data_IF_742211227005
#
_entry.id   IF_742211227005
#
_cell.length_a   1.000
_cell.length_b   1.000
_cell.length_c   1.000
_cell.angle_alpha   90.00
_cell.angle_beta   90.00
_cell.angle_gamma   90.00
#
_symmetry.space_group_name_H-M   'P 1'
#
loop_
_entity.id
_entity.type
_entity.pdbx_description
1 polymer ?
#
# COMPACT_ATOMS: atom_id res chain seq x y z
N UNK A 1 38.42 -1.54 -43.63
CA UNK A 1 39.09 -1.00 -42.26
C UNK A 1 37.37 -1.22 -41.38
N UNK A 2 37.68 -2.72 -41.14
CA UNK A 2 37.08 -2.99 -39.94
C UNK A 2 36.85 -2.12 -38.67
N UNK A 3 36.26 -1.32 -37.88
CA UNK A 3 35.78 -1.14 -36.62
C UNK A 3 34.89 -2.09 -36.08
N UNK A 4 35.36 -2.76 -35.39
CA UNK A 4 34.44 -3.63 -34.06
C UNK A 4 34.66 -2.82 -33.03
N UNK A 5 33.62 -2.01 -32.86
CA UNK A 5 33.35 -1.44 -31.46
C UNK A 5 32.74 -2.73 -29.88
N UNK A 6 34.11 -3.12 -29.47
CA UNK A 6 33.65 -3.99 -28.08
C UNK A 6 32.37 -3.43 -27.37
N UNK A 7 31.43 -3.93 -27.34
CA UNK A 7 30.92 -3.80 -25.87
C UNK A 7 31.27 -4.75 -24.90
N UNK A 8 31.79 -4.23 -24.38
CA UNK A 8 32.72 -4.74 -23.01
C UNK A 8 31.45 -3.73 -21.99
N UNK A 9 30.40 -3.96 -21.23
CA UNK A 9 30.47 -2.74 -20.63
C UNK A 9 30.03 -4.14 -19.61
N UNK A 10 30.64 -4.69 -18.29
CA UNK A 10 29.76 -5.09 -17.07
C UNK A 10 28.57 -4.06 -16.41
N UNK A 11 27.61 -4.38 -16.63
CA UNK A 11 26.61 -4.26 -15.96
C UNK A 11 26.67 -4.35 -15.15
N UNK A 12 27.45 -3.44 -14.04
CA UNK A 12 27.24 -3.86 -12.73
C UNK A 12 26.03 -3.41 -12.25
N UNK A 13 25.11 -4.77 -11.69
CA UNK A 13 23.52 -4.00 -11.29
C UNK A 13 23.40 -3.70 -10.23
N UNK A 14 23.38 -2.07 -10.34
CA UNK A 14 23.13 -1.79 -9.47
C UNK A 14 22.09 -2.27 -8.32
N UNK A 15 22.35 -2.65 -6.95
CA UNK A 15 22.22 -3.12 -5.97
C UNK A 15 20.73 -2.56 -5.51
N UNK A 16 19.47 -2.67 -5.86
CA UNK A 16 18.54 -1.87 -5.32
C UNK A 16 18.04 -2.22 -4.14
N UNK A 17 17.81 -1.26 -2.79
CA UNK A 17 17.01 -1.76 -1.71
C UNK A 17 15.98 -1.16 -1.48
N UNK A 18 15.45 -1.03 -0.68
CA UNK A 18 13.48 -0.93 -0.51
C UNK A 18 13.48 -0.72 0.98
N UNK A 19 13.68 0.54 1.83
CA UNK A 19 13.75 1.01 3.15
C UNK A 19 12.56 0.53 3.61
N UNK A 20 12.61 0.64 4.71
CA UNK A 20 11.26 0.23 5.72
C UNK A 20 10.83 1.30 5.61
N UNK A 21 9.52 1.20 6.10
CA UNK A 21 8.41 2.46 6.05
C UNK A 21 8.70 2.92 7.25
N UNK A 22 9.40 2.62 8.36
CA UNK A 22 9.75 3.40 9.33
C UNK A 22 10.55 4.13 9.32
N UNK A 23 11.85 4.23 8.05
CA UNK A 23 12.45 4.95 8.32
C UNK A 23 12.23 6.80 7.98
N UNK A 24 13.07 7.47 7.57
CA UNK A 24 12.92 8.75 7.48
C UNK A 24 12.61 8.90 5.86
N UNK A 25 11.30 10.02 5.65
CA UNK A 25 10.26 10.20 4.82
C UNK A 25 11.08 11.47 4.16
N UNK A 26 10.48 11.92 2.89
CA UNK A 26 10.83 13.47 2.37
C UNK A 26 9.09 13.93 2.35
N UNK A 27 8.10 13.09 1.78
CA UNK A 27 6.98 13.28 1.64
C UNK A 27 6.18 11.71 1.71
N UNK A 28 4.62 12.09 1.51
CA UNK A 28 3.87 11.04 1.56
C UNK A 28 3.08 11.57 -0.49
N UNK A 29 2.69 10.91 -1.13
CA UNK A 29 2.17 10.65 -2.37
C UNK A 29 0.53 10.11 -2.43
N UNK A 30 -0.27 11.04 -2.74
CA UNK A 30 -1.77 10.34 -2.15
C UNK A 30 -2.23 10.79 -3.60
N UNK A 31 -3.65 10.31 -3.88
CA UNK A 31 -3.99 11.36 -5.09
C UNK A 31 -5.88 11.19 -4.46
N UNK A 32 -6.41 13.09 -4.98
CA UNK A 32 -8.09 12.67 -4.72
C UNK A 32 -8.62 12.28 -5.76
N UNK A 33 -9.66 11.30 -5.31
CA UNK A 33 -10.67 11.19 -6.42
C UNK A 33 -11.29 11.19 -7.48
N UNK A 34 -10.95 11.04 -8.61
CA UNK A 34 -11.55 11.69 -9.76
C UNK A 34 -12.86 11.23 -10.05
N UNK A 35 -13.66 12.39 -10.70
CA UNK A 35 -14.67 12.13 -11.20
C UNK A 35 -15.73 11.02 -12.50
N UNK A 36 -14.26 11.18 -13.27
CA UNK A 36 -14.24 9.96 -14.10
C UNK A 36 -13.85 8.46 -13.90
N UNK A 37 -13.85 8.13 -12.53
CA UNK A 37 -13.38 6.88 -11.90
C UNK A 37 -14.50 6.14 -11.98
N UNK A 38 -14.38 5.21 -12.59
CA UNK A 38 -15.56 3.80 -12.41
C UNK A 38 -15.58 2.97 -10.98
N UNK A 39 -15.18 3.33 -10.51
CA UNK A 39 -15.44 2.76 -8.75
C UNK A 39 -16.59 3.61 -8.11
N UNK A 40 -16.96 4.67 -8.52
CA UNK A 40 -18.45 5.75 -8.23
C UNK A 40 -19.29 5.50 -8.74
N UNK A 41 -20.36 4.83 -8.65
CA UNK A 41 -21.92 4.77 -8.59
C UNK A 41 -22.56 6.61 -8.53
N UNK A 42 -21.73 7.60 -8.66
CA UNK A 42 -22.36 8.92 -8.90
C UNK A 42 -21.27 9.94 -7.74
N UNK A 43 -22.60 11.06 -8.08
CA UNK A 43 -21.57 12.23 -6.64
C UNK A 43 -21.22 11.92 -4.96
N UNK A 44 -22.66 11.01 -4.69
CA UNK A 44 -22.38 10.49 -3.37
C UNK A 44 -21.33 10.01 -3.06
N UNK A 45 -20.97 8.96 -3.67
CA UNK A 45 -19.71 7.54 -3.48
C UNK A 45 -18.45 8.80 -3.67
N UNK A 46 -18.00 9.47 -4.79
CA UNK A 46 -17.26 10.70 -5.05
C UNK A 46 -17.33 11.40 -3.68
N UNK A 47 -18.03 12.07 -3.29
CA UNK A 47 -17.97 13.41 -2.17
C UNK A 47 -17.34 12.13 -1.00
N UNK A 48 -18.02 11.38 -0.52
CA UNK A 48 -17.37 10.11 0.28
C UNK A 48 -16.25 10.09 0.43
N UNK A 49 -15.94 9.40 -0.93
CA UNK A 49 -14.28 8.98 -0.65
C UNK A 49 -13.07 10.37 -0.60
N UNK A 50 -14.24 11.44 -0.99
CA UNK A 50 -13.24 12.72 -1.12
C UNK A 50 -13.03 13.46 -0.39
N UNK A 51 -13.65 12.75 1.34
CA UNK A 51 -14.20 13.29 2.68
C UNK A 51 -12.86 13.18 3.22
N UNK A 52 -13.23 11.36 3.10
CA UNK A 52 -12.08 10.78 3.73
C UNK A 52 -10.53 10.52 3.21
N UNK A 53 -10.16 10.80 2.01
CA UNK A 53 -8.87 11.17 1.55
C UNK A 53 -8.62 12.86 1.97
N UNK A 54 -9.29 13.41 1.74
CA UNK A 54 -9.07 14.79 2.53
C UNK A 54 -8.30 14.54 4.13
N UNK A 55 -9.32 14.08 5.00
CA UNK A 55 -9.04 13.78 6.17
C UNK A 55 -7.78 12.79 6.05
N UNK A 56 -7.19 12.02 5.38
CA UNK A 56 -5.93 11.43 5.58
C UNK A 56 -5.15 12.14 5.33
N UNK A 57 -5.05 12.81 4.03
CA UNK A 57 -4.20 14.28 3.53
C UNK A 57 -3.85 15.01 4.55
N UNK A 58 -4.65 15.68 5.41
CA UNK A 58 -4.64 16.56 6.40
C UNK A 58 -3.49 16.14 7.76
N UNK A 59 -4.08 14.75 7.87
CA UNK A 59 -3.64 13.90 9.06
C UNK A 59 -2.09 13.53 8.81
N UNK A 60 -1.80 13.44 7.59
CA UNK A 60 -0.40 13.29 7.17
C UNK A 60 0.22 14.74 7.34
N UNK A 61 -0.35 15.63 6.83
CA UNK A 61 0.51 17.01 6.74
C UNK A 61 0.82 17.33 8.18
N UNK A 62 0.19 16.92 9.67
CA UNK A 62 0.57 17.09 10.58
C UNK A 62 1.96 16.50 10.75
N UNK A 63 2.87 15.93 10.20
CA UNK A 63 3.88 14.96 10.34
C UNK A 63 4.70 15.72 9.38
N UNK A 64 4.31 15.36 7.97
CA UNK A 64 5.29 15.50 6.66
C UNK A 64 4.40 16.11 5.38
N UNK A 65 4.86 16.15 4.44
CA UNK A 65 4.79 16.74 3.25
C UNK A 65 3.70 16.02 2.71
N UNK A 66 2.52 16.39 1.73
CA UNK A 66 2.00 15.84 0.94
C UNK A 66 2.04 16.55 -0.14
N UNK A 67 2.28 15.33 -1.53
CA UNK A 67 1.78 15.30 -2.67
C UNK A 67 0.79 14.92 -3.25
N UNK A 68 -0.24 15.33 -3.36
CA UNK A 68 -1.73 15.68 -3.76
C UNK A 68 -2.45 15.52 -4.90
N UNK A 69 -2.16 14.44 -5.74
CA UNK A 69 -2.64 14.28 -7.17
C UNK A 69 -3.85 14.35 -7.95
N UNK A 70 -4.36 15.03 -8.66
CA UNK A 70 -6.04 15.48 -8.90
C UNK A 70 -5.75 15.83 -10.30
N UNK A 71 -6.91 14.72 -10.94
CA UNK A 71 -7.58 15.46 -12.28
C UNK A 71 -7.32 16.62 -12.49
N UNK A 72 -7.08 17.28 -13.52
CA UNK A 72 -7.08 18.90 -14.55
C UNK A 72 -8.69 19.36 -14.21
N UNK A 73 -9.79 19.03 -14.23
CA UNK A 73 -11.30 19.15 -13.61
C UNK A 73 -11.44 19.64 -11.91
N UNK A 74 -10.86 18.76 -11.08
CA UNK A 74 -10.68 19.09 -9.66
C UNK A 74 -9.46 19.91 -9.02
N UNK A 75 -8.80 19.92 -9.90
CA UNK A 75 -7.69 21.12 -9.50
C UNK A 75 -8.04 22.06 -8.99
N UNK A 76 -9.29 23.08 -9.37
CA UNK A 76 -9.42 24.55 -8.43
C UNK A 76 -9.99 24.40 -7.42
N UNK A 77 -10.85 22.72 -7.05
CA UNK A 77 -11.78 22.50 -6.08
C UNK A 77 -10.37 21.93 -4.68
N UNK A 78 -9.52 21.18 -5.22
CA UNK A 78 -8.54 20.93 -4.18
C UNK A 78 -7.62 21.97 -3.72
N UNK A 79 -7.35 22.79 -4.73
CA UNK A 79 -6.27 23.79 -3.95
C UNK A 79 -7.51 24.81 -2.96
N UNK A 80 -8.44 25.07 -3.38
CA UNK A 80 -9.97 25.77 -2.30
C UNK A 80 -9.69 24.95 -1.23
N UNK A 81 -10.04 23.62 -1.05
CA UNK A 81 -9.98 22.96 0.19
C UNK A 81 -9.16 22.74 1.00
N UNK A 82 -7.92 22.92 0.60
CA UNK A 82 -6.66 22.68 0.79
C UNK A 82 -5.50 24.64 1.27
N UNK A 83 -5.99 25.13 0.85
CA UNK A 83 -5.42 26.08 0.77
C UNK A 83 -4.99 26.32 2.15
N UNK A 84 -5.61 26.51 3.60
CA UNK A 84 -5.26 26.65 4.59
C UNK A 84 -4.69 25.82 5.73
N UNK A 85 -3.97 24.48 4.56
CA UNK A 85 -2.88 23.29 4.95
C UNK A 85 -1.55 24.15 5.54
N UNK A 86 -1.80 25.17 6.01
CA UNK A 86 -0.35 25.30 5.85
C UNK A 86 1.32 25.51 5.12
N UNK A 87 0.74 25.34 3.71
CA UNK A 87 1.94 24.66 2.93
C UNK A 87 2.16 23.34 2.52
N UNK A 88 1.52 22.20 3.62
CA UNK A 88 1.95 20.81 3.81
C UNK A 88 1.25 20.13 2.60
N UNK A 89 0.30 20.33 2.32
CA UNK A 89 -0.07 19.90 1.07
C UNK A 89 -0.13 20.46 -0.49
N UNK A 90 0.81 19.43 -1.31
CA UNK A 90 0.84 20.62 -2.31
C UNK A 90 -0.14 19.31 -3.34
N UNK A 91 -1.08 20.42 -3.91
CA UNK A 91 -2.02 19.87 -5.28
C UNK A 91 -1.15 20.09 -6.34
N UNK A 92 -1.20 18.63 -7.07
CA UNK A 92 -0.84 18.83 -8.41
C UNK A 92 -1.70 18.30 -9.34
N UNK A 93 -2.14 19.32 -10.46
CA UNK A 93 -2.65 18.78 -11.58
C UNK A 93 -1.98 17.51 -12.71
N UNK A 94 -3.07 16.15 -12.81
CA UNK A 94 -2.06 15.14 -13.02
C UNK A 94 -2.66 15.19 -15.00
N UNK A 95 -1.88 15.60 -16.06
CA UNK A 95 -2.27 15.78 -17.26
C UNK A 95 -2.53 14.03 -17.87
N UNK A 96 -3.39 14.46 -18.65
CA UNK A 96 -3.65 12.63 -19.13
C UNK A 96 -4.02 11.57 -18.77
N UNK A 97 -4.45 11.91 -17.66
CA UNK A 97 -5.02 10.64 -16.98
C UNK A 97 -6.54 10.99 -16.08
N UNK A 98 -7.91 10.73 -16.62
CA UNK A 98 -8.82 11.40 -16.51
C UNK A 98 -9.45 10.21 -15.76
N UNK A 99 -9.02 8.93 -15.47
CA UNK A 99 -9.59 8.05 -14.28
C UNK A 99 -8.32 7.70 -13.22
N UNK A 100 -7.81 9.07 -12.75
CA UNK A 100 -7.13 8.73 -11.73
C UNK A 100 -8.05 8.18 -10.57
N UNK A 101 -7.07 7.18 -9.85
CA UNK A 101 -7.60 6.52 -8.93
C UNK A 101 -6.84 6.70 -7.86
N UNK A 102 -6.95 6.41 -6.43
CA UNK A 102 -6.53 7.27 -5.50
C UNK A 102 -5.43 6.13 -4.89
N UNK A 103 -5.27 4.57 -5.50
CA UNK A 103 -4.86 3.90 -4.48
C UNK A 103 -3.06 4.18 -4.64
N UNK A 104 -2.90 4.94 -4.19
CA UNK A 104 -1.30 5.40 -4.79
C UNK A 104 -0.42 4.48 -4.12
N UNK A 105 -0.69 3.74 -3.30
CA UNK A 105 0.56 2.74 -2.32
C UNK A 105 0.50 1.64 -3.81
N UNK A 106 -0.68 1.24 -4.64
CA UNK A 106 -0.56 0.30 -5.67
C UNK A 106 -0.16 0.82 -7.03
N UNK A 107 -0.30 2.13 -7.45
CA UNK A 107 -0.36 2.72 -8.59
C UNK A 107 1.45 3.77 -9.04
N UNK A 108 1.19 3.84 -7.41
CA UNK A 108 2.67 4.71 -7.52
C UNK A 108 4.17 4.02 -7.92
N UNK A 109 5.06 4.86 -7.96
CA UNK A 109 6.61 4.10 -8.24
C UNK A 109 6.77 3.48 -6.50
N UNK A 110 7.25 2.08 -6.27
CA UNK A 110 7.83 1.92 -5.55
C UNK A 110 9.30 2.06 -4.98
N UNK A 111 9.38 3.14 -4.33
CA UNK A 111 10.42 3.83 -3.96
C UNK A 111 11.44 2.86 -3.41
N UNK A 112 12.78 2.98 -3.86
CA UNK A 112 14.10 2.21 -3.28
C UNK A 112 15.28 3.13 -3.29
N UNK A 113 16.29 2.59 -3.11
CA UNK A 113 17.55 3.30 -2.67
C UNK A 113 18.61 2.54 -3.86
N UNK A 114 19.28 2.93 -4.36
CA UNK A 114 20.62 2.64 -4.73
C UNK A 114 21.65 2.81 -3.73
N UNK A 115 22.34 1.96 -3.18
CA UNK A 115 23.55 1.70 -2.19
C UNK A 115 25.03 1.73 -3.21
N UNK A 116 25.61 2.37 -4.09
CA UNK A 116 26.46 2.43 -4.81
C UNK A 116 27.42 2.99 -4.35
N UNK A 117 28.56 2.77 -3.88
CA UNK A 117 29.63 4.23 -3.39
C UNK A 117 29.53 5.33 -2.82
N UNK A 118 28.56 5.34 -1.67
CA UNK A 118 28.27 6.17 -0.63
C UNK A 118 28.00 7.33 -0.98
N UNK A 119 27.28 7.29 -1.77
CA UNK A 119 25.91 8.00 -2.43
C UNK A 119 24.66 7.90 -2.72
N UNK A 120 23.92 7.36 -1.47
CA UNK A 120 22.61 6.72 -1.75
C UNK A 120 21.81 7.15 -2.60
N UNK A 121 21.31 7.13 -3.49
CA UNK A 121 20.06 7.79 -4.19
C UNK A 121 18.76 7.15 -4.72
N UNK A 122 17.89 8.13 -4.53
CA UNK A 122 16.24 7.43 -4.55
C UNK A 122 16.44 7.25 -5.71
N UNK A 123 15.76 5.86 -5.86
CA UNK A 123 15.15 5.77 -7.30
C UNK A 123 13.65 5.15 -7.51
N UNK A 124 12.74 4.79 -8.70
CA UNK A 124 11.29 4.42 -8.21
C UNK A 124 11.35 2.70 -9.23
N UNK A 125 10.78 2.09 -8.66
CA UNK A 125 10.31 0.78 -9.22
C UNK A 125 8.86 1.07 -9.68
N UNK A 126 8.83 0.91 -11.18
CA UNK A 126 7.21 0.49 -12.21
C UNK A 126 7.13 -0.48 -11.98
N UNK A 127 5.86 -1.17 -11.25
CA UNK A 127 5.76 -2.16 -11.36
C UNK A 127 4.47 -3.29 -12.25
N UNK A 128 4.63 -2.23 -13.24
CA UNK A 128 3.29 -2.54 -14.56
C UNK A 128 1.96 -2.79 -13.68
N UNK A 129 1.31 -1.61 -13.23
CA UNK A 129 -0.03 -2.35 -12.39
C UNK A 129 -0.99 -1.67 -13.53
N UNK A 130 -1.72 -2.83 -13.46
CA UNK A 130 -2.99 -3.36 -14.31
C UNK A 130 -4.20 -3.19 -13.79
N UNK A 131 -4.49 -2.69 -12.99
CA UNK A 131 -5.76 -2.49 -12.49
C UNK A 131 -6.49 -3.93 -11.41
N UNK A 132 -5.11 -4.31 -10.46
CA UNK A 132 -5.59 -5.60 -9.68
C UNK A 132 -6.01 -6.82 -10.74
N UNK A 133 -5.53 -7.08 -11.64
CA UNK A 133 -5.48 -8.02 -12.41
C UNK A 133 -6.66 -7.99 -13.96
N UNK A 134 -6.68 -6.52 -14.35
CA UNK A 134 -7.62 -6.22 -15.02
C UNK A 134 -9.69 -6.03 -14.68
N UNK A 135 -8.96 -6.06 -13.06
CA UNK A 135 -10.68 -5.86 -12.13
C UNK A 135 -11.13 -4.39 -12.32
N UNK A 136 -10.65 -3.58 -12.88
CA UNK A 136 -10.23 -1.96 -13.21
C UNK A 136 -9.47 -1.90 -13.76
N UNK A 137 -9.68 -2.16 -14.94
CA UNK A 137 -8.28 -2.05 -16.54
C UNK A 137 -8.31 -0.51 -16.22
N UNK A 138 -6.75 -0.11 -16.58
CA UNK A 138 -6.32 0.85 -16.83
C UNK A 138 -6.04 1.92 -18.16
N UNK A 139 -6.46 1.07 -18.77
CA UNK A 139 -6.82 1.35 -20.20
C UNK A 139 -5.50 1.69 -20.97
N UNK A 140 -5.20 1.93 -22.11
CA UNK A 140 -3.99 2.09 -22.68
C UNK A 140 -3.08 3.14 -22.33
N UNK A 141 -3.09 3.81 -20.87
CA UNK A 141 -2.72 4.93 -20.57
C UNK A 141 -1.27 4.55 -20.24
N UNK A 142 -0.41 6.12 -20.15
CA UNK A 142 0.76 5.91 -19.80
C UNK A 142 0.90 5.97 -18.29
N UNK A 143 1.96 4.63 -17.66
CA UNK A 143 2.25 4.52 -16.46
C UNK A 143 1.81 5.36 -15.46
N UNK A 144 1.10 5.39 -14.56
CA UNK A 144 1.34 6.88 -13.42
C UNK A 144 2.26 6.82 -12.81
N UNK A 145 3.33 5.61 -12.27
CA UNK A 145 4.60 5.45 -11.80
C UNK A 145 5.75 6.40 -12.89
N UNK A 146 5.15 6.29 -13.86
CA UNK A 146 6.40 6.55 -15.06
C UNK A 146 6.16 8.17 -14.42
N UNK A 147 5.34 9.02 -15.23
CA UNK A 147 4.49 9.93 -14.85
C UNK A 147 5.34 10.53 -13.86
N UNK A 148 4.89 9.86 -12.54
CA UNK A 148 5.13 10.15 -11.39
C UNK A 148 6.61 10.61 -10.63
N UNK A 149 7.59 9.57 -11.74
CA UNK A 149 9.13 9.73 -11.52
C UNK A 149 9.70 10.94 -12.63
N UNK A 150 9.15 10.93 -13.51
CA UNK A 150 9.58 12.15 -14.55
C UNK A 150 9.27 13.88 -14.18
N UNK A 151 8.19 13.76 -13.00
CA UNK A 151 7.82 14.83 -12.34
C UNK A 151 8.79 15.34 -11.44
N UNK A 152 9.26 13.95 -10.59
CA UNK A 152 9.96 14.39 -9.34
C UNK A 152 11.65 14.40 -10.25
N UNK A 153 11.50 14.37 -11.50
CA UNK A 153 13.49 13.79 -11.49
C UNK A 153 13.98 13.16 -10.94
N UNK A 154 13.01 11.75 -10.35
CA UNK A 154 13.71 10.52 -10.07
C UNK A 154 13.90 9.69 -11.17
N UNK A 155 15.03 8.91 -10.92
CA UNK A 155 15.35 7.98 -12.03
C UNK A 155 14.60 6.86 -11.59
N UNK A 156 14.16 6.10 -12.43
CA UNK A 156 13.49 4.92 -12.45
C UNK A 156 13.83 3.60 -13.54
N UNK A 157 13.53 2.62 -12.61
CA UNK A 157 13.87 1.31 -13.48
C UNK A 157 11.98 0.70 -13.47
N UNK A 158 12.11 -0.19 -14.45
CA UNK A 158 10.52 -1.31 -14.67
C UNK A 158 11.20 -3.03 -14.30
N UNK A 159 9.97 -3.01 -13.08
CA UNK A 159 9.83 -4.32 -13.14
C UNK A 159 9.64 -5.08 -14.26
N UNK A 160 10.19 -6.95 -14.38
CA UNK A 160 9.07 -7.61 -15.30
C UNK A 160 8.13 -7.80 -14.69
N UNK A 161 7.59 -7.52 -13.60
CA UNK A 161 6.11 -8.53 -12.88
C UNK A 161 5.54 -7.64 -13.34
N UNK A 162 4.11 -7.55 -12.85
CA UNK A 162 3.22 -7.42 -12.51
C UNK A 162 2.89 -7.26 -10.97
N UNK A 163 2.48 -6.54 -10.16
CA UNK A 163 2.21 -6.41 -8.96
C UNK A 163 1.90 -4.93 -8.61
N UNK A 164 1.87 -4.80 -7.22
CA UNK A 164 1.49 -3.69 -6.53
C UNK A 164 2.21 -3.44 -5.32
N UNK A 165 2.11 -2.25 -4.52
CA UNK A 165 2.57 -1.76 -3.71
C UNK A 165 2.64 -2.30 -2.34
N UNK A 166 1.24 -2.90 -2.42
CA UNK A 166 0.14 -3.32 -1.45
C UNK A 166 0.37 -4.40 -1.20
N UNK A 167 0.84 -5.32 -1.76
CA UNK A 167 1.10 -6.71 -2.20
C UNK A 167 2.56 -6.82 -1.28
N UNK A 168 3.62 -6.18 -0.99
CA UNK A 168 5.20 -5.77 -1.10
C UNK A 168 5.16 -5.73 0.59
N UNK A 169 5.11 -6.12 1.35
CA UNK A 169 5.53 -6.25 3.01
C UNK A 169 6.80 -6.22 3.41
N UNK A 170 7.50 -5.43 3.70
CA UNK A 170 9.25 -5.70 3.65
C UNK A 170 9.81 -4.91 5.52
N UNK A 171 10.49 -5.48 5.88
CA UNK A 171 11.45 -5.13 6.86
C UNK A 171 12.72 -4.35 7.05
N UNK A 172 13.01 -3.38 6.24
CA UNK A 172 14.30 -3.15 5.28
C UNK A 172 15.35 -3.63 6.18
N UNK A 173 15.50 -4.85 5.87
CA UNK A 173 16.69 -5.98 6.52
C UNK A 173 16.88 -7.39 5.46
N UNK A 174 15.95 -6.85 4.13
CA UNK A 174 15.87 -8.15 3.47
C UNK A 174 15.11 -9.22 3.62
N UNK A 175 13.94 -8.83 4.38
CA UNK A 175 12.56 -9.89 4.49
C UNK A 175 11.42 -9.22 3.77
N UNK A 176 10.69 -9.96 2.95
CA UNK A 176 9.56 -9.60 3.04
C UNK A 176 8.67 -10.93 3.00
N UNK A 177 7.40 -9.52 3.43
CA UNK A 177 6.12 -10.87 3.68
C UNK A 177 5.08 -10.55 2.42
N UNK A 178 4.77 -11.54 1.56
CA UNK A 178 4.05 -11.65 0.12
C UNK A 178 2.84 -12.81 0.25
N UNK A 179 2.00 -12.81 -0.55
CA UNK A 179 0.56 -13.68 -0.41
C UNK A 179 0.85 -14.05 -2.09
N UNK A 180 0.62 -15.48 -2.16
CA UNK A 180 0.82 -16.02 -3.33
C UNK A 180 -0.16 -15.97 -4.35
N UNK A 181 -1.29 -15.30 -4.14
CA UNK A 181 -2.77 -14.98 -4.60
C UNK A 181 -2.29 -13.74 -5.12
N UNK A 182 -1.45 -12.59 -4.45
CA UNK A 182 -1.24 -11.15 -4.77
C UNK A 182 -0.47 -11.17 -6.47
N UNK A 183 0.18 -12.22 -6.77
CA UNK A 183 1.56 -12.16 -7.30
C UNK A 183 1.40 -13.36 -8.38
N UNK A 184 1.62 -14.72 -7.83
CA UNK A 184 1.42 -16.39 -8.56
C UNK A 184 0.74 -16.32 -8.85
N UNK A 185 -0.46 -15.72 -9.46
CA UNK A 185 -1.39 -16.02 -10.45
C UNK A 185 -1.47 -15.26 -11.95
N UNK A 186 -2.22 -16.07 -12.57
CA UNK A 186 -2.20 -15.95 -14.16
C UNK A 186 -2.72 -14.12 -14.30
N UNK A 187 -3.96 -13.42 -13.71
CA UNK A 187 -3.92 -12.30 -14.03
C UNK A 187 -3.07 -11.47 -13.71
N UNK A 188 -2.00 -11.57 -13.10
CA UNK A 188 -0.55 -10.77 -12.61
C UNK A 188 0.45 -10.90 -13.94
N UNK A 189 1.29 -12.51 -13.22
CA UNK A 189 1.94 -13.10 -13.98
C UNK A 189 2.08 -14.30 -14.31
N UNK A 190 1.27 -14.53 -15.63
CA UNK A 190 0.80 -15.72 -16.22
C UNK A 190 2.00 -16.26 -16.48
N UNK A 191 2.49 -17.92 -16.20
CA UNK A 191 3.96 -18.44 -16.73
C UNK A 191 5.08 -18.24 -15.95
N UNK A 192 4.81 -16.95 -14.98
CA UNK A 192 6.43 -16.59 -14.18
C UNK A 192 6.58 -18.16 -13.01
N UNK A 193 7.49 -18.58 -12.44
CA UNK A 193 7.75 -19.13 -11.46
C UNK A 193 8.00 -18.69 -9.92
N UNK A 194 7.67 -19.22 -8.89
CA UNK A 194 8.20 -18.94 -7.80
C UNK A 194 9.46 -17.89 -7.73
N UNK A 195 10.83 -18.79 -8.42
CA UNK A 195 11.96 -18.52 -8.56
C UNK A 195 12.15 -17.36 -9.36
N UNK A 196 10.99 -16.84 -10.76
CA UNK A 196 11.01 -15.94 -11.34
C UNK A 196 11.09 -14.75 -10.76
N UNK A 197 9.91 -14.83 -9.93
CA UNK A 197 9.51 -13.81 -9.26
C UNK A 197 10.61 -13.41 -8.39
N UNK A 198 10.51 -14.36 -7.10
CA UNK A 198 12.10 -13.88 -6.13
C UNK A 198 13.41 -13.38 -6.83
N UNK A 199 13.47 -13.87 -8.00
CA UNK A 199 15.18 -13.17 -8.42
C UNK A 199 14.44 -11.53 -8.55
N UNK A 200 13.17 -11.19 -9.56
CA UNK A 200 13.25 -10.02 -9.89
C UNK A 200 12.91 -9.10 -8.61
N UNK A 201 12.03 -9.70 -7.46
CA UNK A 201 12.24 -8.62 -6.43
C UNK A 201 13.51 -8.63 -5.53
N UNK A 202 14.35 -10.02 -5.56
CA UNK A 202 15.78 -9.49 -4.97
C UNK A 202 16.71 -8.85 -5.65
N UNK A 203 16.40 -8.38 -7.18
CA UNK A 203 17.06 -7.12 -8.63
C UNK A 203 16.50 -5.84 -7.66
N UNK A 204 14.53 -5.95 -7.79
CA UNK A 204 14.09 -4.18 -7.87
C UNK A 204 14.42 -4.06 -6.05
N UNK A 205 14.29 -4.73 -5.38
CA UNK A 205 13.50 -4.35 -3.79
C UNK A 205 15.25 -4.87 -2.92
N UNK A 206 15.81 -5.32 -3.48
CA UNK A 206 17.41 -6.15 -2.11
C UNK A 206 16.61 -6.78 -1.72
N UNK A 207 15.66 -8.19 -1.70
CA UNK A 207 15.19 -9.21 -0.66
C UNK A 207 15.78 -10.29 -0.70
N UNK A 208 16.06 -10.84 0.51
CA UNK A 208 17.20 -12.21 0.33
C UNK A 208 15.98 -13.62 0.74
N UNK A 209 15.20 -13.12 2.11
CA UNK A 209 13.97 -14.06 2.62
C UNK A 209 12.72 -13.99 1.95
N UNK A 210 11.92 -14.58 1.55
CA UNK A 210 10.39 -14.71 1.47
C UNK A 210 9.68 -15.13 2.19
N UNK A 211 8.60 -14.80 2.86
CA UNK A 211 7.67 -15.63 3.71
C UNK A 211 6.56 -15.49 2.71
N UNK A 212 5.52 -16.50 2.45
CA UNK A 212 5.05 -16.88 1.57
C UNK A 212 3.76 -17.06 2.35
N UNK A 213 2.61 -16.61 2.21
CA UNK A 213 1.26 -16.70 2.59
C UNK A 213 0.01 -17.19 1.73
N UNK A 214 -0.57 -18.25 1.78
CA UNK A 214 -1.25 -18.74 0.43
C UNK A 214 -2.28 -17.52 -0.10
N UNK A 215 -2.62 -16.70 0.73
CA UNK A 215 -3.80 -15.77 0.25
C UNK A 215 -5.10 -16.18 -0.48
N UNK A 216 -6.08 -15.34 -0.87
CA UNK A 216 -6.85 -16.26 -1.49
C UNK A 216 -7.51 -15.28 -2.73
N UNK A 217 -7.55 -16.02 -4.06
CA UNK A 217 -8.24 -15.23 -5.49
C UNK A 217 -9.56 -15.10 -5.87
N UNK A 218 -9.68 -13.59 -5.94
CA UNK A 218 -10.72 -13.39 -6.12
C UNK A 218 -12.22 -13.52 -5.12
N UNK A 219 -10.93 -13.27 -3.84
CA UNK A 219 -11.76 -13.11 -2.26
C UNK A 219 -12.49 -11.31 -2.50
N UNK A 220 -11.83 -11.05 -2.59
CA UNK A 220 -11.54 -9.53 -2.85
C UNK A 220 -10.51 -8.56 -4.11
N UNK A 221 -11.00 -7.20 -4.08
CA UNK A 221 -10.66 -6.71 -5.57
C UNK A 221 -8.70 -6.64 -5.82
N UNK A 222 -8.11 -7.03 -4.48
CA UNK A 222 -6.35 -7.20 -4.82
C UNK A 222 -5.54 -8.15 -4.85
N UNK A 223 -6.88 -9.61 -4.54
CA UNK A 223 -6.43 -11.01 -4.60
C UNK A 223 -5.86 -11.49 -2.98
N UNK A 224 -6.03 -10.74 -2.17
CA UNK A 224 -5.38 -10.94 -1.12
C UNK A 224 -4.27 -10.28 -0.61
N UNK A 225 -4.07 -9.36 -0.98
CA UNK A 225 -2.93 -8.07 -0.79
C UNK A 225 -2.46 -8.37 1.08
N UNK A 226 -1.00 -7.70 1.58
CA UNK A 226 -0.48 -8.26 2.66
C UNK A 226 -0.59 -7.05 3.53
N UNK A 227 -0.90 -6.21 2.97
CA UNK A 227 -0.73 -4.75 3.78
C UNK A 227 -2.11 -4.66 4.37
N UNK A 228 -3.27 -5.23 4.00
CA UNK A 228 -4.43 -6.02 4.82
C UNK A 228 -4.43 -6.97 5.92
N UNK A 229 -3.33 -7.51 5.53
CA UNK A 229 -3.14 -9.04 6.51
C UNK A 229 -2.11 -8.82 7.77
N UNK A 230 -1.33 -8.26 7.52
CA UNK A 230 0.59 -8.21 8.32
C UNK A 230 0.96 -7.09 8.17
N UNK A 231 1.59 -6.64 9.00
CA UNK A 231 2.39 -5.55 8.93
C UNK A 231 3.67 -5.46 9.50
N UNK A 232 5.25 -5.18 8.78
CA UNK A 232 6.08 -5.15 10.25
C UNK A 232 5.78 -3.88 11.01
N UNK A 233 6.75 -4.29 12.45
CA UNK A 233 6.26 -2.84 12.99
C UNK A 233 7.67 -2.54 13.63
N UNK A 234 8.60 -3.56 13.77
CA UNK A 234 10.19 -3.53 13.60
C UNK A 234 10.39 -4.47 13.05
N UNK A 235 12.24 -4.55 12.95
CA UNK A 235 12.62 -6.09 12.23
C UNK A 235 12.67 -7.23 13.74
N UNK A 236 12.00 -8.58 12.95
CA UNK A 236 11.64 -8.90 13.77
C UNK A 236 10.36 -9.30 14.06
N UNK A 237 9.67 -8.21 14.18
CA UNK A 237 8.41 -8.03 15.06
C UNK A 237 6.81 -7.50 13.67
N UNK A 238 6.17 -8.32 13.82
CA UNK A 238 4.85 -8.00 12.87
C UNK A 238 3.74 -7.77 13.33
N UNK A 239 3.23 -7.20 12.77
CA UNK A 239 1.55 -6.96 13.76
C UNK A 239 0.34 -7.65 12.40
N UNK A 240 -0.51 -8.26 12.79
CA UNK A 240 -1.31 -9.37 12.17
C UNK A 240 -2.71 -9.15 12.54
N UNK A 241 -3.61 -8.65 11.23
CA UNK A 241 -5.16 -8.43 11.44
C UNK A 241 -6.06 -10.06 11.85
N UNK A 242 -6.81 -9.76 12.90
CA UNK A 242 -6.92 -10.83 13.46
C UNK A 242 -8.66 -10.57 13.16
N UNK A 243 -9.44 -11.51 12.37
CA UNK A 243 -10.90 -11.35 12.17
C UNK A 243 -11.38 -11.21 13.78
N UNK A 244 -12.46 -10.31 13.38
CA UNK A 244 -13.52 -9.89 14.88
C UNK A 244 -14.21 -11.09 15.28
N UNK A 245 -14.41 -11.89 14.73
CA UNK A 245 -14.71 -13.23 14.99
C UNK A 245 -13.92 -14.50 14.57
N UNK A 246 -13.35 -15.62 15.15
CA UNK A 246 -13.19 -16.89 14.84
C UNK A 246 -14.44 -17.92 14.61
N UNK A 247 -15.05 -18.15 12.90
CA UNK A 247 -15.54 -19.14 13.03
C UNK A 247 -15.21 -20.01 11.75
N UNK A 248 -16.14 -20.88 10.63
CA UNK A 248 -15.54 -21.86 9.76
C UNK A 248 -15.50 -20.80 8.28
N UNK A 249 -15.67 -19.50 8.90
CA UNK A 249 -15.04 -18.42 7.59
C UNK A 249 -13.97 -18.76 6.61
N UNK A 250 -13.93 -18.24 5.51
CA UNK A 250 -12.47 -18.29 4.69
C UNK A 250 -11.45 -17.25 5.65
N UNK A 251 -11.94 -15.71 5.96
CA UNK A 251 -11.62 -15.21 6.66
C UNK A 251 -10.78 -16.07 8.11
N UNK A 252 -11.00 -16.84 9.04
CA UNK A 252 -10.76 -17.37 9.96
C UNK A 252 -9.59 -18.14 9.21
N UNK A 253 -9.42 -19.23 8.41
CA UNK A 253 -8.54 -19.66 7.39
C UNK A 253 -7.15 -19.07 6.66
N UNK A 254 -7.63 -18.34 6.44
CA UNK A 254 -6.72 -16.71 6.05
C UNK A 254 -5.75 -16.67 7.25
N UNK A 255 -6.48 -16.00 8.41
CA UNK A 255 -5.68 -15.80 9.56
C UNK A 255 -4.93 -16.83 10.29
N UNK A 256 -5.43 -18.09 10.47
CA UNK A 256 -4.87 -19.14 10.72
C UNK A 256 -3.62 -19.55 10.31
N UNK A 257 -3.66 -19.38 8.74
CA UNK A 257 -2.65 -19.74 7.90
C UNK A 257 -1.19 -18.86 8.08
N UNK A 258 -1.95 -17.65 7.89
CA UNK A 258 -0.61 -16.16 8.26
C UNK A 258 0.07 -16.54 9.68
N UNK A 259 -1.01 -16.99 10.47
CA UNK A 259 -0.31 -16.66 12.10
C UNK A 259 0.78 -17.73 11.93
N UNK A 260 0.71 -19.21 11.41
CA UNK A 260 1.10 -20.60 11.49
C UNK A 260 2.30 -20.30 10.66
N UNK A 261 2.42 -19.73 9.54
CA UNK A 261 3.45 -19.84 8.79
C UNK A 261 4.55 -18.61 9.74
N UNK A 262 3.85 -17.39 9.60
CA UNK A 262 4.52 -16.27 10.43
C UNK A 262 5.02 -16.59 12.00
N UNK A 263 4.64 -17.45 12.70
CA UNK A 263 4.90 -18.07 13.56
C UNK A 263 6.27 -19.22 13.73
N UNK A 264 6.06 -19.88 12.44
CA UNK A 264 7.12 -20.33 12.22
C UNK A 264 8.60 -20.15 11.65
N UNK A 265 8.43 -18.60 11.33
CA UNK A 265 9.39 -18.39 10.12
C UNK A 265 10.18 -17.47 11.26
N UNK A 266 11.12 -17.53 10.53
CA UNK A 266 12.68 -16.31 10.58
C UNK A 266 12.85 -15.34 9.47
N UNK A 267 13.17 -13.95 9.92
CA UNK A 267 13.59 -13.10 8.85
C UNK A 267 14.91 -13.71 8.21
N UNK A 268 15.17 -12.51 7.61
CA UNK A 268 16.56 -13.22 6.66
C UNK A 268 17.39 -12.62 7.86
N UNK A 269 17.64 -11.78 9.20
CA UNK A 269 18.79 -12.19 10.10
C UNK A 269 18.56 -13.41 10.52
N UNK A 270 17.55 -14.01 10.30
CA UNK A 270 17.49 -15.13 11.29
C UNK A 270 16.80 -15.18 12.77
N UNK A 271 16.12 -13.91 12.45
CA UNK A 271 15.01 -13.52 14.08
C UNK A 271 14.14 -14.45 14.10
N UNK A 272 13.39 -15.10 14.91
CA UNK A 272 11.99 -15.46 15.26
C UNK A 272 11.44 -14.32 15.29
N UNK A 273 10.41 -14.53 14.27
CA UNK A 273 9.36 -13.41 14.32
C UNK A 273 8.23 -13.60 15.83
N UNK A 274 7.97 -12.13 16.14
CA UNK A 274 6.97 -12.08 17.28
C UNK A 274 6.32 -11.46 16.27
N UNK A 275 4.85 -11.86 17.07
CA UNK A 275 3.51 -11.78 16.37
C UNK A 275 2.63 -10.41 17.78
N UNK A 276 1.57 -9.73 16.84
CA UNK A 276 1.31 -9.10 17.97
C UNK A 276 -0.21 -8.69 16.79
N UNK A 277 -1.45 -9.20 18.05
CA UNK A 277 -3.15 -9.51 16.63
C UNK A 277 -3.83 -8.16 17.18
N UNK A 278 -3.97 -7.16 16.22
CA UNK A 278 -5.14 -6.52 16.33
C UNK A 278 -6.76 -7.23 15.82
N UNK A 279 -7.20 -7.41 16.19
CA UNK A 279 -8.64 -7.66 15.92
C UNK A 279 -9.17 -6.43 15.40
N UNK A 280 -10.17 -6.90 13.83
CA UNK A 280 -10.60 -5.81 13.56
C UNK A 280 -11.78 -5.59 13.60
N UNK A 281 -12.78 -4.53 13.22
CA UNK A 281 -13.80 -3.81 13.63
C UNK A 281 -15.02 -4.67 13.00
N UNK A 282 -15.74 -5.09 14.26
CA UNK A 282 -17.04 -5.76 13.94
C UNK A 282 -18.25 -4.95 13.10
N UNK A 283 -18.08 -5.71 11.81
CA UNK A 283 -18.87 -5.06 10.59
C UNK A 283 -20.80 -4.84 11.42
N UNK A 284 -21.30 -5.51 12.18
CA UNK A 284 -22.33 -5.32 13.31
C UNK A 284 -22.64 -4.58 14.57
N UNK A 285 -21.09 -3.99 14.80
CA UNK A 285 -20.95 -2.69 15.31
C UNK A 285 -20.93 -1.34 15.43
N UNK A 286 -20.69 -1.48 13.93
CA UNK A 286 -20.60 -0.02 13.41
C UNK A 286 -21.80 1.09 12.69
N UNK A 287 -23.14 -0.03 12.92
CA UNK A 287 -24.34 0.53 12.66
C UNK A 287 -24.55 0.63 11.62
N UNK A 288 -23.87 -0.31 10.47
CA UNK A 288 -24.18 -0.54 8.94
C UNK A 288 -25.51 -0.36 8.59
N UNK A 289 -26.34 -0.08 7.61
CA UNK A 289 -27.62 -0.49 6.68
C UNK A 289 -27.88 -1.75 6.58
N UNK A 290 -29.04 -2.01 7.03
CA UNK A 290 -29.33 -3.40 6.67
C UNK A 290 -29.35 -4.24 5.76
N UNK A 291 -29.23 -3.35 4.98
CA UNK A 291 -29.68 -3.71 3.62
C UNK A 291 -28.28 -4.24 2.91
N UNK A 292 -27.15 -3.18 3.28
CA UNK A 292 -26.14 -3.41 2.88
C UNK A 292 -25.28 -4.87 3.74
N UNK A 293 -25.89 -4.63 4.62
CA UNK A 293 -25.10 -6.07 5.90
C UNK A 293 -25.70 -7.33 5.12
N UNK A 294 -26.94 -7.11 4.57
CA UNK A 294 -27.34 -8.39 3.57
C UNK A 294 -26.65 -8.88 2.66
N UNK A 295 -26.58 -7.48 1.61
CA UNK A 295 -25.78 -7.99 0.17
C UNK A 295 -24.15 -8.15 0.19
N UNK A 296 -23.65 -7.81 1.52
CA UNK A 296 -22.12 -8.64 1.84
C UNK A 296 -22.38 -10.18 2.51
N UNK A 297 -23.77 -10.09 3.45
CA UNK A 297 -24.25 -11.60 3.71
C UNK A 297 -24.69 -12.22 2.85
N UNK A 298 -25.00 -11.87 1.25
CA UNK A 298 -25.36 -12.89 0.42
C UNK A 298 -24.20 -13.17 -0.52
N UNK A 299 -23.00 -12.12 -0.46
CA UNK A 299 -22.27 -12.06 -1.61
C UNK A 299 -22.63 -11.57 -2.83
N UNK A 300 -23.76 -10.51 -2.42
CA UNK A 300 -23.67 -9.45 -3.31
C UNK A 300 -22.95 -7.80 -3.63
N UNK A 301 -22.59 -8.02 -2.11
CA UNK A 301 -21.32 -6.77 -1.90
C UNK A 301 -20.50 -7.77 -1.18
N UNK A 302 -19.18 -6.99 -1.52
CA UNK A 302 -17.81 -7.48 -0.81
C UNK A 302 -17.80 -6.85 0.48
N UNK A 303 -17.09 -7.23 1.73
CA UNK A 303 -16.98 -6.95 3.00
C UNK A 303 -15.85 -5.48 2.75
N UNK A 304 -16.03 -4.90 3.57
CA UNK A 304 -15.73 -3.60 3.80
C UNK A 304 -14.09 -3.99 4.75
N UNK A 305 -13.15 -3.14 3.99
CA UNK A 305 -11.78 -3.09 4.66
C UNK A 305 -11.30 -2.89 5.89
N UNK A 306 -12.17 -3.48 7.00
CA UNK A 306 -12.17 -2.64 8.18
C UNK A 306 -11.00 -3.29 8.95
N UNK A 307 -9.56 -3.22 8.69
CA UNK A 307 -8.67 -4.12 8.66
C UNK A 307 -7.80 -2.88 9.60
N UNK A 308 -7.31 -2.85 10.92
CA UNK A 308 -6.62 -1.83 11.38
C UNK A 308 -5.04 -1.74 10.79
N UNK A 309 -4.87 -2.72 10.69
CA UNK A 309 -3.19 -3.01 10.67
C UNK A 309 -2.93 -1.98 8.84
N UNK A 310 -4.16 -1.95 7.95
CA UNK A 310 -3.63 -0.70 7.00
C UNK A 310 -3.76 0.54 7.89
N UNK A 311 -2.94 0.65 8.61
CA UNK A 311 -1.98 2.59 8.85
C UNK A 311 -0.91 2.83 8.02
N UNK A 312 -1.02 3.88 7.79
CA UNK A 312 0.54 4.29 7.43
C UNK A 312 1.99 5.13 8.50
N UNK A 313 3.00 4.81 8.39
CA UNK A 313 4.05 5.16 9.58
C UNK A 313 4.48 6.45 8.38
N UNK A 314 4.43 7.63 9.55
CA UNK A 314 5.08 9.04 8.71
C UNK A 314 6.21 9.42 9.87
N UNK A 315 6.79 10.55 9.46
CA UNK A 315 7.70 11.09 10.06
C UNK A 315 7.15 11.00 11.52
N UNK A 316 8.12 10.38 12.17
CA UNK A 316 7.05 11.16 13.89
C UNK A 316 5.63 10.70 14.66
N UNK A 317 4.81 9.99 13.38
CA UNK A 317 3.77 9.40 13.63
C UNK A 317 2.97 8.18 13.17
N UNK A 318 2.11 7.84 12.96
CA UNK A 318 1.33 6.51 12.84
C UNK A 318 -0.48 7.40 12.49
N UNK A 319 -0.22 7.19 11.45
CA UNK A 319 -1.72 7.34 10.64
C UNK A 319 -2.75 6.57 10.86
N UNK A 320 -3.81 6.37 12.03
CA UNK A 320 -4.23 4.95 11.99
C UNK A 320 -5.95 5.13 11.78
N UNK A 321 -6.16 3.99 11.22
CA UNK A 321 -7.71 4.19 10.31
C UNK A 321 -8.63 3.56 12.02
N UNK A 322 -9.84 4.55 11.89
CA UNK A 322 -11.11 4.39 13.19
C UNK A 322 -12.26 3.94 12.44
N UNK A 323 -13.13 2.82 12.28
CA UNK A 323 -14.50 2.30 11.55
C UNK A 323 -15.89 2.87 12.55
N UNK A 324 -15.59 3.03 13.79
CA UNK A 324 -16.87 3.59 14.67
C UNK A 324 -17.29 2.58 15.53
N UNK A 325 -16.36 1.02 15.21
CA UNK A 325 -17.01 0.50 16.31
C UNK A 325 -16.16 0.88 17.86
N UNK A 326 -17.00 1.43 18.68
CA UNK A 326 -15.57 2.34 20.13
C UNK A 326 -14.72 1.41 20.80
N UNK A 327 -15.41 -0.02 20.73
CA UNK A 327 -14.91 -1.07 21.35
C UNK A 327 -13.32 -1.83 20.71
N UNK A 328 -13.79 -2.15 18.99
CA UNK A 328 -12.85 -2.36 18.92
C UNK A 328 -11.50 -1.42 18.12
N UNK A 329 -11.80 0.07 17.80
CA UNK A 329 -11.25 0.84 17.63
C UNK A 329 -10.69 1.57 19.16
N UNK A 330 -11.24 1.45 20.20
CA UNK A 330 -10.07 1.70 21.43
C UNK A 330 -8.78 1.04 21.65
N UNK A 331 -9.15 -0.45 21.27
CA UNK A 331 -8.47 -1.59 22.22
C UNK A 331 -7.28 -1.62 20.79
N UNK A 332 -7.81 -1.34 19.47
CA UNK A 332 -6.64 -1.52 18.46
C UNK A 332 -5.79 0.29 18.59
N UNK A 333 -6.02 0.86 19.23
CA UNK A 333 -5.49 2.22 19.40
C UNK A 333 -4.62 1.94 20.58
N UNK A 334 -5.03 1.22 21.53
CA UNK A 334 -4.04 1.02 22.78
C UNK A 334 -3.21 0.06 21.99
N UNK A 335 -2.91 -0.86 21.76
CA UNK A 335 -2.42 -1.81 20.92
C UNK A 335 -1.46 -1.00 19.81
N UNK A 336 -1.35 0.03 19.26
CA UNK A 336 -0.69 0.58 17.91
C UNK A 336 -0.42 1.19 18.79
N UNK A 337 -0.29 2.47 20.47
CA UNK A 337 0.39 2.99 20.85
C UNK A 337 1.35 2.37 21.71
N UNK A 338 0.83 0.87 21.95
CA UNK A 338 2.05 -0.12 22.72
C UNK A 338 3.23 0.21 21.95
N UNK A 339 3.03 -0.07 20.99
CA UNK A 339 4.16 -1.13 19.42
C UNK A 339 4.69 0.45 19.19
N UNK A 340 3.89 1.81 19.01
CA UNK A 340 5.11 3.39 18.74
C UNK A 340 4.95 3.70 19.54
N UNK A 341 5.98 3.54 20.78
CA UNK A 341 5.77 4.54 21.79
C UNK A 341 6.57 5.69 21.98
N UNK A 342 7.16 5.98 20.74
CA UNK A 342 7.93 7.11 19.85
C UNK A 342 7.62 8.05 18.90
N UNK A 343 6.65 7.87 18.83
CA UNK A 343 5.16 8.23 17.99
C UNK A 343 4.31 8.48 17.99
N UNK A 344 3.90 9.73 17.64
CA UNK A 344 2.29 10.43 17.58
C UNK A 344 1.18 9.16 16.85
N UNK A 345 0.26 8.91 17.42
CA UNK A 345 -0.86 8.09 17.09
C UNK A 345 -2.26 9.10 16.59
N UNK A 346 -2.40 9.56 15.28
CA UNK A 346 -3.22 10.28 14.94
C UNK A 346 -4.32 9.66 14.55
N UNK A 347 -5.46 9.46 14.83
CA UNK A 347 -6.50 8.79 14.55
C UNK A 347 -7.49 9.34 13.70
N UNK A 348 -7.94 8.36 12.19
CA UNK A 348 -8.49 9.25 11.39
C UNK A 348 -9.50 7.87 11.37
N UNK A 349 -10.65 8.95 11.20
CA UNK A 349 -12.57 8.17 10.88
C UNK A 349 -12.34 7.93 9.62
N UNK A 350 -12.56 6.55 9.15
CA UNK A 350 -12.75 6.50 7.85
C UNK A 350 -14.35 5.40 7.04
N UNK A 351 -14.81 6.75 6.94
CA UNK A 351 -16.25 5.31 6.90
C UNK A 351 -16.40 5.20 5.39
N UNK A 352 -16.27 5.27 4.31
CA UNK A 352 -16.50 5.00 3.19
C UNK A 352 -15.11 4.37 2.31
N UNK A 353 -13.74 5.04 2.19
CA UNK A 353 -13.06 4.20 1.99
C UNK A 353 -13.09 2.79 2.18
N UNK A 354 -13.33 2.15 3.44
CA UNK A 354 -13.14 0.67 3.40
C UNK A 354 -14.19 0.09 2.71
N UNK A 355 -15.18 0.37 1.59
CA UNK A 355 -16.29 -0.22 1.09
C UNK A 355 -15.62 -0.13 -0.53
N UNK A 356 -14.95 0.57 -0.72
CA UNK A 356 -14.18 0.65 -2.11
C UNK A 356 -12.80 0.05 -2.29
N UNK A 357 -12.63 -0.79 -1.38
CA UNK A 357 -11.95 -2.01 -0.94
C UNK A 357 -10.40 -1.77 -0.87
N UNK A 358 -10.59 -0.82 0.06
CA UNK A 358 -8.75 -0.61 1.19
C UNK A 358 -9.16 0.27 2.23
N UNK A 359 -7.88 0.75 2.61
CA UNK A 359 -7.85 2.01 3.57
C UNK A 359 -6.52 2.95 3.71
N UNK A 360 -6.13 3.56 4.58
CA UNK A 360 -4.78 4.69 4.95
C UNK A 360 -3.83 4.27 4.21
N UNK A 361 -3.29 3.01 4.30
CA UNK A 361 -2.23 2.62 3.32
C UNK A 361 -2.17 2.48 2.29
N UNK A 362 -3.65 1.64 1.74
CA UNK A 362 -3.76 1.69 0.07
C UNK A 362 -3.82 2.85 -0.38
N UNK A 363 -3.90 4.22 0.13
CA UNK A 363 -3.98 5.46 -0.39
C UNK A 363 -2.85 5.95 -0.20
N UNK A 364 -2.64 5.92 -0.19
CA UNK A 364 -0.96 6.41 0.25
C UNK A 364 0.68 5.65 -0.34
N UNK A 365 1.54 6.74 -0.73
CA UNK A 365 2.50 6.30 -1.15
C UNK A 365 3.38 6.92 -0.39
N UNK A 366 4.44 6.31 0.36
CA UNK A 366 6.32 7.06 1.06
C UNK A 366 6.90 7.59 0.48
N UNK A 367 7.51 8.77 0.22
CA UNK A 367 9.16 8.63 -0.52
C UNK A 367 10.58 8.56 0.35
N UNK A 368 10.93 7.69 0.41
CA UNK A 368 12.23 7.46 1.61
C UNK A 368 13.09 8.58 1.52
N UNK A 369 13.84 8.76 2.26
CA UNK A 369 15.47 9.84 2.24
C UNK A 369 16.66 9.00 2.09
N UNK A 370 17.26 8.59 1.18
CA UNK A 370 18.64 8.27 1.22
C UNK A 370 19.21 8.55 2.28
N UNK A 371 19.80 7.44 3.37
CA UNK A 371 20.71 7.41 4.09
C UNK A 371 22.34 7.86 3.52
N UNK A 372 22.71 9.18 3.96
CA UNK A 372 23.95 9.23 3.73
C UNK A 372 25.43 8.73 4.38
#
# INVERSE_FOLDING_TARGET
MLFRTVIMANAVTAAFFRPAEWEKQSQVIMAWPSAENDAYEGKSDLDSATRDVSAIAESVALFEPVTLLVTEDRYEEAETRFKNSSGKIHVKAIQGYPKLDLWMRDMAPTFVVNDDDNDAKLYGVDFNFNGWGNKYPVGQCLSLAAKILYDMHTPGTKSSLVTEGGSLEVDGEGTLVITESSILIDNRNPGKSRQDVEAELRRTLGIEKFIWIPGRKGLEVTDGHIDGLARFVSPGHVVLSKPSKLDDSVWTKIYDEAYDILYNATDAKGRQLKITEITEADMYAVGMDPKILKDIESGEQDSPAYNYVNYLLVNGGVIFPQFGDKKADAAALKTIRGLYKDREVEPVYIEDLPFLGGGIHCSTQEVPVPKN
#
